data_IF_421885652985
#
_entry.id   IF_421885652985
#
_cell.length_a   1.000
_cell.length_b   1.000
_cell.length_c   1.000
_cell.angle_alpha   90.00
_cell.angle_beta   90.00
_cell.angle_gamma   90.00
#
_symmetry.space_group_name_H-M   'P 1'
#
loop_
_entity.id
_entity.type
_entity.pdbx_description
1 polymer ?
#
# COMPACT_ATOMS: atom_id res chain seq x y z
N UNK A 1 5.41 11.53 -20.34
CA UNK A 1 6.22 12.18 -19.20
C UNK A 1 5.56 11.65 -18.03
N UNK A 2 6.64 11.27 -16.63
CA UNK A 2 5.85 10.79 -15.91
C UNK A 2 6.03 12.05 -14.54
N UNK A 3 5.27 12.24 -13.87
CA UNK A 3 5.36 13.77 -13.31
C UNK A 3 5.96 13.19 -11.59
N UNK A 4 6.28 12.13 -11.08
CA UNK A 4 6.99 11.91 -10.18
C UNK A 4 7.90 10.77 -11.03
N UNK A 5 9.29 10.77 -10.16
CA UNK A 5 10.22 9.57 -10.58
C UNK A 5 9.88 8.63 -9.71
N UNK A 6 10.22 7.22 -9.99
CA UNK A 6 10.20 5.78 -8.76
C UNK A 6 11.89 5.38 -9.04
N UNK A 7 12.48 5.74 -8.13
CA UNK A 7 14.19 5.53 -7.92
C UNK A 7 14.13 4.48 -8.10
N UNK A 8 15.51 3.58 -8.89
CA UNK A 8 16.07 2.37 -9.21
C UNK A 8 16.02 1.40 -7.76
N UNK A 9 16.05 1.87 -6.75
CA UNK A 9 16.02 1.53 -5.02
C UNK A 9 14.81 1.17 -4.78
N UNK A 10 14.14 1.86 -5.01
CA UNK A 10 12.52 1.32 -4.60
C UNK A 10 11.74 0.29 -5.71
N UNK A 11 11.97 0.51 -6.82
CA UNK A 11 12.01 -0.53 -7.66
C UNK A 11 12.84 -1.82 -6.91
N UNK A 12 13.32 -1.59 -6.59
CA UNK A 12 14.37 -2.92 -5.95
C UNK A 12 13.68 -3.41 -4.90
N UNK A 13 13.25 -2.67 -3.74
CA UNK A 13 12.86 -3.07 -2.53
C UNK A 13 11.53 -3.64 -2.87
N UNK A 14 10.65 -3.19 -4.03
CA UNK A 14 8.76 -3.26 -4.79
C UNK A 14 9.47 -5.11 -5.12
N UNK A 15 10.12 -5.12 -5.91
CA UNK A 15 10.69 -6.25 -6.27
C UNK A 15 11.12 -7.82 -5.36
N UNK A 16 12.06 -7.43 -4.61
CA UNK A 16 12.12 -8.50 -3.53
C UNK A 16 11.37 -8.19 -2.46
N UNK A 17 10.53 -7.47 -1.88
CA UNK A 17 9.13 -7.77 -1.13
C UNK A 17 8.10 -9.16 -1.66
N UNK A 18 7.96 -8.27 -3.10
CA UNK A 18 7.22 -9.48 -4.14
C UNK A 18 7.22 -10.81 -3.97
N UNK A 19 8.44 -10.88 -4.08
CA UNK A 19 9.55 -12.44 -4.19
C UNK A 19 9.70 -12.94 -3.07
N UNK A 20 9.57 -12.13 -1.89
CA UNK A 20 9.66 -12.20 -0.25
C UNK A 20 8.34 -13.69 -0.24
N UNK A 21 9.01 -14.72 0.45
CA UNK A 21 8.22 -15.77 0.92
C UNK A 21 7.76 -15.37 2.27
N UNK A 22 6.20 -15.66 2.31
CA UNK A 22 5.60 -15.57 3.79
C UNK A 22 5.17 -16.87 4.09
N UNK A 23 4.75 -16.73 5.66
CA UNK A 23 4.90 -18.11 6.28
C UNK A 23 3.48 -17.65 7.37
N UNK A 24 4.01 -16.47 7.71
CA UNK A 24 3.01 -16.36 8.89
C UNK A 24 2.70 -14.37 8.83
N UNK A 25 1.72 -13.60 9.22
CA UNK A 25 2.03 -12.29 9.55
C UNK A 25 1.89 -11.59 7.94
N UNK A 26 1.23 -10.39 8.52
CA UNK A 26 1.04 -9.39 6.93
C UNK A 26 2.51 -8.59 7.20
N UNK A 27 2.60 -8.39 5.93
CA UNK A 27 4.08 -7.22 5.85
C UNK A 27 3.76 -6.00 5.03
N UNK A 28 4.17 -4.85 4.98
CA UNK A 28 4.15 -3.96 4.55
C UNK A 28 5.15 -3.14 4.00
N UNK A 29 5.48 -2.44 3.10
CA UNK A 29 6.45 -1.29 2.25
C UNK A 29 4.82 -0.19 2.07
N UNK A 30 5.42 1.04 2.80
CA UNK A 30 4.65 2.23 2.69
C UNK A 30 5.47 3.27 1.90
N UNK A 31 5.02 4.14 0.91
CA UNK A 31 5.64 5.03 -0.25
C UNK A 31 4.91 6.23 -0.05
N UNK A 32 5.67 7.25 -0.42
CA UNK A 32 5.07 8.86 0.14
C UNK A 32 5.62 9.40 -1.26
N UNK A 33 5.08 10.48 -1.95
CA UNK A 33 5.88 11.10 -3.13
C UNK A 33 6.29 12.71 -2.05
N UNK A 34 7.81 12.40 -2.41
CA UNK A 34 8.48 13.64 -2.03
C UNK A 34 8.15 14.82 -3.09
N UNK A 35 6.95 15.75 -2.83
CA UNK A 35 6.65 17.18 -3.94
C UNK A 35 7.40 17.93 -3.82
N UNK A 36 8.55 18.49 -3.28
CA UNK A 36 9.94 19.19 -3.50
C UNK A 36 10.79 18.16 -5.01
N UNK A 37 11.22 17.29 -4.89
CA UNK A 37 11.83 16.37 -5.64
C UNK A 37 11.19 15.63 -6.68
N UNK A 38 9.83 15.89 -6.43
CA UNK A 38 9.36 14.53 -7.48
C UNK A 38 9.30 13.51 -7.80
N UNK A 39 9.83 12.81 -6.66
CA UNK A 39 10.41 11.02 -6.30
C UNK A 39 9.31 10.58 -5.22
N UNK A 40 9.42 9.21 -6.06
CA UNK A 40 8.88 8.70 -4.92
C UNK A 40 9.86 7.71 -3.47
N UNK A 41 9.84 7.70 -2.56
CA UNK A 41 10.34 7.23 -1.18
C UNK A 41 9.62 6.52 -0.42
N UNK A 42 10.68 5.60 -0.28
CA UNK A 42 10.10 4.50 0.65
C UNK A 42 10.03 5.39 2.31
N UNK A 43 8.84 4.91 2.98
CA UNK A 43 8.90 5.84 4.79
C UNK A 43 9.52 4.92 5.13
N UNK A 44 8.65 3.26 5.02
CA UNK A 44 8.83 2.50 6.34
C UNK A 44 8.29 1.02 5.29
N UNK A 45 8.86 0.20 6.32
CA UNK A 45 8.77 -1.35 5.80
C UNK A 45 8.65 -1.92 6.94
N UNK A 46 7.16 -2.81 7.34
CA UNK A 46 7.03 -3.97 8.33
C UNK A 46 6.81 -5.26 8.05
N UNK A 47 7.63 -5.95 8.80
CA UNK A 47 7.31 -7.23 8.78
C UNK A 47 6.45 -7.71 10.06
N UNK A 48 5.36 -8.73 9.56
CA UNK A 48 4.68 -9.05 10.83
C UNK A 48 3.77 -8.15 11.50
N UNK A 49 3.05 -7.49 11.36
CA UNK A 49 2.00 -6.29 11.20
C UNK A 49 0.81 -6.71 11.12
N UNK A 50 -0.32 -6.17 12.10
CA UNK A 50 -1.68 -6.01 12.04
C UNK A 50 -2.56 -5.05 11.15
N UNK A 51 -3.33 -5.68 10.27
CA UNK A 51 -4.08 -4.07 9.98
C UNK A 51 -4.24 -3.21 11.01
N UNK A 52 -4.90 -3.00 12.03
CA UNK A 52 -5.13 -2.39 12.76
C UNK A 52 -3.53 -1.61 13.17
N UNK A 53 -2.25 -2.22 13.50
CA UNK A 53 -1.68 -1.43 14.03
C UNK A 53 -0.43 -0.85 12.21
N UNK A 54 -0.92 -1.17 11.64
CA UNK A 54 -0.46 -0.99 10.33
C UNK A 54 -1.39 1.10 9.88
N UNK A 55 -2.82 0.54 10.07
CA UNK A 55 -3.37 1.73 10.09
C UNK A 55 -3.16 2.97 11.09
N UNK A 56 -2.75 2.51 12.09
CA UNK A 56 -2.38 3.41 13.14
C UNK A 56 -0.91 4.61 12.94
N UNK A 57 0.02 3.32 12.63
CA UNK A 57 1.30 3.72 11.56
C UNK A 57 0.71 4.95 10.58
N UNK A 58 -0.16 4.68 10.01
CA UNK A 58 -0.29 5.41 8.55
C UNK A 58 -0.97 7.16 9.06
N UNK A 59 -0.14 8.58 8.13
CA UNK A 59 -0.47 9.55 8.30
C UNK A 59 -2.06 9.83 8.46
N UNK A 60 -2.74 10.81 9.22
CA UNK A 60 -4.14 11.07 9.19
C UNK A 60 -4.21 12.02 7.77
N UNK A 61 -2.93 12.84 7.24
CA UNK A 61 -3.38 14.14 6.62
C UNK A 61 -2.52 13.96 5.48
N UNK A 62 -2.18 13.15 5.52
CA UNK A 62 -1.31 12.67 3.97
C UNK A 62 -1.47 11.34 3.35
N UNK A 63 -1.32 11.07 1.60
CA UNK A 63 -1.53 9.77 1.03
C UNK A 63 -0.27 9.15 1.24
N UNK A 64 -0.41 7.70 0.89
CA UNK A 64 0.81 7.42 1.25
C UNK A 64 -0.07 6.08 -0.15
N UNK A 65 0.89 5.08 -0.84
CA UNK A 65 0.96 4.27 -1.58
C UNK A 65 1.55 2.75 -0.38
N UNK A 66 0.48 2.06 0.17
CA UNK A 66 1.13 0.65 0.47
C UNK A 66 0.97 -0.71 -0.26
N UNK A 67 2.12 -1.17 -0.26
CA UNK A 67 2.17 -2.41 -0.70
C UNK A 67 1.99 -3.80 0.10
N UNK A 68 0.75 -4.47 0.40
CA UNK A 68 0.74 -5.11 1.83
C UNK A 68 0.74 -6.35 0.98
N UNK A 69 1.59 -7.38 2.26
CA UNK A 69 1.67 -8.94 2.04
C UNK A 69 0.74 -9.17 2.94
N UNK A 70 -0.67 -9.24 2.58
CA UNK A 70 -1.71 -9.97 3.63
C UNK A 70 -1.57 -11.21 3.73
N UNK A 71 -1.84 -11.48 5.49
CA UNK A 71 -1.64 -12.85 5.33
C UNK A 71 -3.82 -12.71 5.86
N UNK A 72 -4.18 -14.08 4.43
CA UNK A 72 -5.47 -13.82 4.09
C UNK A 72 -5.41 -15.66 4.66
N UNK A 73 -7.01 -15.94 5.64
CA UNK A 73 -7.31 -17.11 6.16
C UNK A 73 -8.26 -17.98 5.15
N UNK A 74 -8.66 -18.94 4.55
CA UNK A 74 -9.48 -19.46 3.57
C UNK A 74 -10.48 -19.82 4.64
N UNK A 75 -11.73 -20.69 4.24
CA UNK A 75 -13.10 -20.94 5.23
C UNK A 75 -12.64 -22.52 4.79
N UNK A 76 -11.74 -22.96 3.65
CA UNK A 76 -11.24 -24.39 3.77
C UNK A 76 -9.80 -24.58 4.81
N UNK A 77 -9.37 -23.51 5.38
CA UNK A 77 -8.33 -23.63 6.07
C UNK A 77 -6.71 -23.72 5.41
N UNK A 78 -6.89 -23.21 4.15
CA UNK A 78 -5.92 -23.00 3.29
C UNK A 78 -5.19 -21.13 3.82
N UNK A 79 -3.98 -21.06 3.60
CA UNK A 79 -3.10 -19.93 4.22
C UNK A 79 -2.77 -19.15 2.85
N UNK A 80 -2.80 -17.83 2.77
CA UNK A 80 -2.40 -17.28 1.72
C UNK A 80 -1.71 -15.98 1.68
N UNK A 81 -0.65 -15.45 0.91
CA UNK A 81 -0.17 -14.23 1.01
C UNK A 81 -0.61 -13.24 -0.35
N UNK A 82 -1.68 -12.89 -0.96
CA UNK A 82 -2.05 -12.06 -1.66
C UNK A 82 -1.56 -10.41 -1.96
N UNK A 83 -0.80 -9.97 -2.72
CA UNK A 83 -0.08 -8.82 -3.00
C UNK A 83 -1.57 -7.84 -3.06
N UNK A 84 -1.51 -6.92 -2.21
CA UNK A 84 -2.83 -5.86 -2.87
C UNK A 84 -1.92 -4.52 -2.39
N UNK A 85 -2.11 -3.35 -3.36
CA UNK A 85 -2.04 -1.62 -3.01
C UNK A 85 -3.12 -1.39 -2.71
N UNK A 86 -2.86 -0.77 -1.11
CA UNK A 86 -3.42 -0.15 -0.81
C UNK A 86 -3.41 1.32 -1.16
N UNK A 87 -4.53 1.91 -1.72
CA UNK A 87 -4.32 3.39 -1.97
C UNK A 87 -4.82 4.56 -0.80
N UNK A 88 -4.30 4.76 0.10
CA UNK A 88 -4.25 5.95 1.42
C UNK A 88 -4.02 7.42 0.83
N UNK A 89 -5.40 7.99 0.87
CA UNK A 89 -5.58 9.58 0.80
C UNK A 89 -7.02 10.15 1.42
N UNK A 90 -6.21 10.05 2.60
CA UNK A 90 -6.96 10.58 3.65
C UNK A 90 -7.61 11.96 3.44
N UNK A 91 -9.11 11.93 3.31
CA UNK A 91 -9.87 13.67 2.95
C UNK A 91 -9.38 14.88 3.62
N UNK A 92 -8.73 14.67 4.38
CA UNK A 92 -7.88 15.85 5.32
C UNK A 92 -6.71 16.44 4.44
N UNK A 93 -6.11 15.44 3.32
CA UNK A 93 -4.75 15.84 2.92
C UNK A 93 -4.86 16.95 1.79
N UNK A 94 -3.87 17.52 1.77
CA UNK A 94 -3.77 18.73 1.34
C UNK A 94 -3.97 18.05 -0.51
N UNK A 95 -4.62 18.94 -1.15
CA UNK A 95 -4.77 18.94 -2.21
C UNK A 95 -4.01 18.97 -3.73
N UNK A 96 -3.06 19.81 -3.14
CA UNK A 96 -1.98 19.64 -4.48
C UNK A 96 -1.04 18.17 -4.24
N UNK A 97 -1.05 17.83 -3.50
CA UNK A 97 -0.25 16.73 -2.97
C UNK A 97 -1.46 15.13 -3.36
N UNK A 98 -2.83 15.06 -3.19
CA UNK A 98 -3.63 14.73 -3.71
C UNK A 98 -3.61 14.33 -4.78
N UNK A 99 -3.52 15.14 -5.48
CA UNK A 99 -3.10 15.45 -7.03
C UNK A 99 -1.99 14.87 -7.71
N UNK A 100 -1.08 15.20 -7.09
CA UNK A 100 0.94 14.68 -7.58
C UNK A 100 0.50 13.06 -7.54
N UNK A 101 -0.10 12.55 -6.31
CA UNK A 101 -0.67 11.00 -5.36
C UNK A 101 -1.49 10.54 -6.93
N UNK A 102 -2.71 11.52 -7.02
CA UNK A 102 -3.51 10.77 -8.17
C UNK A 102 -2.67 10.52 -9.65
N UNK A 103 -1.82 11.41 -9.80
CA UNK A 103 -0.99 11.71 -11.50
C UNK A 103 -0.22 10.54 -11.14
N UNK A 104 0.31 10.20 -10.17
CA UNK A 104 1.45 8.51 -10.09
C UNK A 104 0.87 7.22 -9.82
N UNK A 105 -0.66 7.51 -9.54
CA UNK A 105 -0.87 5.92 -8.99
C UNK A 105 -0.97 5.02 -10.14
N UNK A 106 -1.32 5.21 -11.48
CA UNK A 106 -1.14 3.81 -12.21
C UNK A 106 0.51 3.55 -12.56
N UNK A 107 1.12 4.81 -12.73
CA UNK A 107 2.69 4.36 -12.77
C UNK A 107 3.56 3.53 -11.39
N UNK A 108 2.83 3.50 -10.51
CA UNK A 108 3.34 2.89 -9.01
C UNK A 108 2.60 1.86 -9.18
N UNK A 109 1.29 1.31 -9.54
CA UNK A 109 0.44 0.24 -9.49
C UNK A 109 1.21 -0.63 -10.32
N UNK A 110 1.66 -0.27 -11.66
CA UNK A 110 2.24 -0.76 -12.77
C UNK A 110 3.82 -1.38 -12.06
N UNK A 111 4.19 -0.08 -11.75
CA UNK A 111 5.75 -1.17 -11.79
C UNK A 111 6.21 -1.59 -10.10
N UNK A 112 5.04 -1.50 -8.72
CA UNK A 112 4.65 -2.78 -7.77
C UNK A 112 4.16 -4.01 -8.66
N UNK A 113 4.01 -4.15 -9.76
CA UNK A 113 3.32 -4.80 -10.63
C UNK A 113 1.87 -5.91 -9.32
N UNK A 114 1.35 -5.04 -9.34
CA UNK A 114 0.10 -5.59 -8.14
C UNK A 114 -1.65 -4.61 -8.72
N UNK A 115 -2.32 -5.76 -9.20
CA UNK A 115 -3.18 -6.26 -9.89
C UNK A 115 -5.09 -5.30 -8.13
N UNK A 116 -4.44 -5.81 -7.35
CA UNK A 116 -5.57 -5.76 -7.04
C UNK A 116 -5.28 -4.22 -5.69
N UNK A 117 -6.36 -3.78 -6.32
CA UNK A 117 -6.36 -2.11 -5.50
C UNK A 117 -7.35 -1.95 -4.31
N UNK A 118 -6.73 -1.55 -2.96
CA UNK A 118 -7.72 -1.02 -1.91
C UNK A 118 -7.51 0.64 -2.06
N UNK A 119 -8.98 1.11 -2.66
CA UNK A 119 -9.04 2.22 -2.20
C UNK A 119 -9.00 2.81 -0.43
N UNK A 120 -8.57 3.78 0.16
CA UNK A 120 -9.07 4.08 1.56
C UNK A 120 -9.06 5.61 1.63
N UNK A 121 -10.18 6.15 2.14
CA UNK A 121 -10.04 7.53 2.18
C UNK A 121 -10.74 8.04 3.38
N UNK A 122 -11.36 6.85 4.79
CA UNK A 122 -11.97 7.21 5.77
C UNK A 122 -10.74 7.17 6.87
N UNK A 123 -9.61 7.55 6.80
CA UNK A 123 -8.20 6.74 7.34
C UNK A 123 -8.53 5.60 7.85
N UNK A 124 -7.63 5.64 9.33
CA UNK A 124 -7.49 4.25 10.11
C UNK A 124 -8.96 3.74 9.95
N UNK A 125 -10.19 4.33 10.42
CA UNK A 125 -11.80 3.41 10.45
C UNK A 125 -11.70 2.73 8.65
N UNK A 126 -10.77 3.35 7.94
CA UNK A 126 -10.94 2.53 6.70
C UNK A 126 -10.61 1.20 6.12
N UNK A 127 -9.11 1.56 7.01
CA UNK A 127 -8.82 0.24 6.70
C UNK A 127 -8.40 -1.15 7.87
N UNK A 128 -9.23 -1.75 8.07
CA UNK A 128 -9.69 -2.78 8.95
C UNK A 128 -9.90 -4.43 8.29
N UNK A 129 -9.27 -5.05 9.23
CA UNK A 129 -8.95 -6.61 8.68
C UNK A 129 -10.12 -7.15 7.70
N UNK A 130 -11.56 -6.55 8.15
CA UNK A 130 -12.84 -6.84 7.73
C UNK A 130 -12.97 -6.68 6.71
N UNK A 131 -12.63 -5.15 6.30
CA UNK A 131 -12.51 -4.65 5.46
C UNK A 131 -11.71 -5.13 4.10
N UNK A 132 -10.56 -5.55 4.55
CA UNK A 132 -9.86 -5.96 3.81
C UNK A 132 -10.33 -7.45 3.62
N UNK A 133 -10.64 -8.09 4.00
CA UNK A 133 -11.50 -9.58 3.78
C UNK A 133 -12.07 -9.54 2.78
N UNK A 134 -13.39 -9.02 2.94
CA UNK A 134 -13.92 -8.21 1.97
C UNK A 134 -14.23 -8.63 0.89
N UNK A 135 -13.15 -7.73 0.51
CA UNK A 135 -12.50 -7.52 -0.75
C UNK A 135 -11.60 -8.60 -1.24
N UNK A 136 -11.16 -9.50 -0.86
CA UNK A 136 -10.38 -10.53 -1.48
C UNK A 136 -10.67 -11.84 -0.92
N UNK A 137 -11.78 -12.42 -0.23
CA UNK A 137 -12.78 -13.29 -0.39
C UNK A 137 -14.03 -13.26 -1.60
N UNK A 138 -14.40 -12.48 -1.83
CA UNK A 138 -15.70 -12.15 -2.41
C UNK A 138 -15.12 -11.00 -3.80
N UNK A 139 -14.56 -10.46 -4.05
CA UNK A 139 -14.15 -9.53 -5.36
C UNK A 139 -12.85 -10.25 -6.13
#
# INVERSE_FOLDING_TARGET
SHTVDIPQELKTALRKFRFARRNAGSAAIVVKINKQKLIMEEVEQFDNISIDDLAEELPENAPRYIVLSYELNHDDGRKSFPLVLINWAPTSSEMSLLTLHASAFLDFQATADVGKVIEVRDGAEGLTKEAIDAKLLHG
#
